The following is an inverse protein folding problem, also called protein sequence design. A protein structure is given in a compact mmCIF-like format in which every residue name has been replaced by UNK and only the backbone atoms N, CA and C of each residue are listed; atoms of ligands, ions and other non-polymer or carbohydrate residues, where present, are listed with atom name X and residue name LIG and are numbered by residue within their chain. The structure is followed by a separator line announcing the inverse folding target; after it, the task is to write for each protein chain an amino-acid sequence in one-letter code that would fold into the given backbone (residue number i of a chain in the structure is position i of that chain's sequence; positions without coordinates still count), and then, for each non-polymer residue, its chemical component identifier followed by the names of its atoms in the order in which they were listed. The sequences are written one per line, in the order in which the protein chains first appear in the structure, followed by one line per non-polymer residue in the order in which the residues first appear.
data_IF_265373207621
#
_entry.id   IF_265373207621
#
_cell.length_a   1.000
_cell.length_b   1.000
_cell.length_c   1.000
_cell.angle_alpha   90.00
_cell.angle_beta   90.00
_cell.angle_gamma   90.00
#
_symmetry.space_group_name_H-M   'P 1'
#
loop_
_entity.id
_entity.type
_entity.pdbx_description
1 polymer ?
#
# COMPACT_ATOMS: atom_id res chain seq x y z
N UNK A 1 30.09 -90.33 -0.16
CA UNK A 1 31.53 -89.98 0.15
C UNK A 1 31.62 -88.59 -1.34
N UNK A 2 31.49 -87.49 -0.76
CA UNK A 2 32.02 -86.41 -1.80
C UNK A 2 30.77 -84.93 -1.24
N UNK A 3 31.90 -84.04 -0.59
CA UNK A 3 31.66 -82.87 -0.05
C UNK A 3 31.27 -82.19 -1.14
N UNK A 4 30.75 -81.27 -1.47
CA UNK A 4 30.14 -79.91 -2.24
C UNK A 4 30.63 -79.09 -0.95
N UNK A 5 31.58 -77.97 -0.80
CA UNK A 5 31.75 -76.93 0.04
C UNK A 5 30.98 -75.66 -0.98
N UNK A 6 29.82 -74.76 -0.65
CA UNK A 6 29.17 -73.70 -1.35
C UNK A 6 29.68 -72.50 -0.69
N UNK A 7 30.88 -71.72 -1.21
CA UNK A 7 30.58 -70.62 -1.28
C UNK A 7 29.75 -69.43 -1.39
N UNK A 8 29.86 -68.55 -0.12
CA UNK A 8 28.51 -67.83 0.05
C UNK A 8 29.16 -66.30 -0.47
N UNK A 9 29.19 -65.40 -1.24
CA UNK A 9 29.40 -64.52 -2.26
C UNK A 9 28.32 -63.69 -1.85
N UNK A 10 28.84 -62.73 -0.36
CA UNK A 10 28.00 -61.46 -0.33
C UNK A 10 27.94 -60.67 -1.63
N UNK A 11 27.33 -60.22 -1.92
CA UNK A 11 27.03 -59.17 -3.17
C UNK A 11 26.55 -57.71 -2.13
N UNK A 12 27.31 -56.61 -2.35
CA UNK A 12 26.95 -55.60 -1.48
C UNK A 12 26.22 -55.00 -2.66
N UNK A 13 24.75 -54.47 -2.38
CA UNK A 13 24.43 -53.86 -2.80
C UNK A 13 24.46 -52.16 -2.86
N UNK A 14 24.89 -51.98 -3.60
CA UNK A 14 25.30 -50.24 -3.91
C UNK A 14 24.01 -49.62 -4.59
N UNK A 15 23.05 -49.05 -3.30
CA UNK A 15 22.27 -48.37 -3.93
C UNK A 15 22.45 -47.49 -4.86
N UNK A 16 21.86 -47.30 -6.11
CA UNK A 16 22.49 -46.31 -6.41
C UNK A 16 21.76 -44.87 -5.96
N UNK A 17 22.87 -43.80 -5.88
CA UNK A 17 22.98 -42.27 -5.72
C UNK A 17 21.75 -41.58 -6.39
N UNK A 18 20.46 -41.33 -6.05
CA UNK A 18 19.67 -40.63 -7.00
C UNK A 18 19.66 -39.05 -6.78
N UNK A 19 20.78 -38.62 -7.77
CA UNK A 19 20.92 -37.63 -8.17
C UNK A 19 19.69 -36.76 -8.16
N UNK A 20 19.43 -35.27 -7.32
CA UNK A 20 18.38 -34.88 -7.43
C UNK A 20 18.17 -34.09 -8.94
N UNK A 21 16.70 -34.52 -9.40
CA UNK A 21 15.96 -33.71 -10.76
C UNK A 21 16.83 -32.30 -10.82
N UNK A 22 16.94 -31.46 -12.13
CA UNK A 22 17.73 -30.21 -12.03
C UNK A 22 16.60 -29.56 -11.60
N UNK A 23 16.63 -28.79 -10.99
CA UNK A 23 15.67 -27.48 -10.15
C UNK A 23 15.26 -26.85 -11.44
N UNK A 24 13.70 -26.68 -11.37
CA UNK A 24 13.21 -25.66 -12.62
C UNK A 24 13.60 -24.19 -12.12
N UNK A 25 13.56 -23.50 -13.40
CA UNK A 25 14.08 -21.93 -13.29
C UNK A 25 13.59 -21.51 -11.71
N UNK A 26 11.88 -21.78 -12.24
CA UNK A 26 11.21 -21.08 -11.25
C UNK A 26 11.18 -21.48 -9.32
N UNK A 27 11.79 -22.45 -9.22
CA UNK A 27 12.30 -23.30 -8.07
C UNK A 27 13.52 -22.74 -7.70
N UNK A 28 14.35 -22.21 -8.57
CA UNK A 28 15.82 -21.49 -8.16
C UNK A 28 15.77 -20.09 -7.55
N UNK A 29 14.17 -19.71 -8.22
CA UNK A 29 14.26 -18.24 -7.95
C UNK A 29 13.79 -18.36 -6.96
N UNK A 30 12.51 -19.00 -6.78
CA UNK A 30 11.63 -18.98 -5.25
C UNK A 30 12.87 -19.44 -4.04
N UNK A 31 14.15 -20.23 -4.09
CA UNK A 31 14.94 -20.53 -3.06
C UNK A 31 15.86 -19.34 -2.90
N UNK A 32 16.21 -18.94 -4.24
CA UNK A 32 17.26 -17.48 -4.22
C UNK A 32 16.29 -16.35 -3.03
N UNK A 33 15.04 -16.01 -3.72
CA UNK A 33 14.14 -15.05 -3.26
C UNK A 33 14.00 -15.49 -1.28
N UNK A 34 14.07 -16.54 -0.60
CA UNK A 34 14.11 -17.23 0.90
C UNK A 34 15.58 -17.14 0.88
N UNK A 35 16.60 -17.27 0.83
CA UNK A 35 17.97 -17.06 0.88
C UNK A 35 17.80 -15.21 1.14
N UNK A 36 17.74 -14.43 -0.04
CA UNK A 36 17.62 -13.55 0.42
C UNK A 36 16.82 -12.25 1.54
N UNK A 37 16.04 -13.45 1.82
CA UNK A 37 14.80 -12.68 3.06
C UNK A 37 15.68 -12.97 4.59
N UNK A 38 15.96 -14.32 4.30
CA UNK A 38 16.06 -15.06 5.48
C UNK A 38 15.47 -16.46 5.29
N UNK A 39 15.99 -17.96 5.23
CA UNK A 39 15.39 -18.67 4.85
C UNK A 39 14.28 -19.27 6.04
N UNK A 40 14.60 -18.97 7.20
CA UNK A 40 13.31 -19.06 8.93
C UNK A 40 12.31 -17.52 8.50
N UNK A 41 12.49 -16.71 7.84
CA UNK A 41 11.71 -15.53 7.99
C UNK A 41 10.36 -15.66 6.66
N UNK A 42 9.34 -15.74 7.83
CA UNK A 42 8.30 -15.97 7.03
C UNK A 42 8.07 -14.82 5.68
N UNK A 43 7.88 -15.05 4.54
CA UNK A 43 7.43 -14.36 3.32
C UNK A 43 6.05 -13.28 3.83
N UNK A 44 6.42 -11.77 3.68
CA UNK A 44 4.76 -10.78 3.35
C UNK A 44 4.85 -10.64 2.23
N UNK A 45 3.51 -11.20 1.82
CA UNK A 45 2.51 -11.03 0.54
C UNK A 45 2.42 -9.35 0.02
N UNK A 46 3.23 -9.82 -1.56
CA UNK A 46 2.87 -8.25 -2.42
C UNK A 46 1.47 -8.36 -2.05
N UNK A 47 1.02 -6.85 -1.97
CA UNK A 47 0.01 -6.55 -1.88
C UNK A 47 -0.17 -5.72 -3.07
N UNK A 48 -1.85 -5.01 -2.93
CA UNK A 48 -1.86 -3.72 -4.19
C UNK A 48 -1.26 -2.37 -3.79
N UNK A 49 -0.81 -2.10 -2.29
CA UNK A 49 0.09 -1.27 -1.74
C UNK A 49 1.53 -1.10 -2.03
N UNK A 50 1.96 -2.44 -2.00
CA UNK A 50 3.14 -2.33 -2.58
C UNK A 50 3.11 -2.47 -3.80
N UNK A 51 2.10 -2.78 -5.10
CA UNK A 51 2.04 -3.02 -6.31
C UNK A 51 2.27 -1.29 -6.71
N UNK A 52 1.38 -0.53 -5.83
CA UNK A 52 1.06 0.77 -6.58
C UNK A 52 2.23 1.66 -5.78
N UNK A 53 2.91 1.22 -5.02
CA UNK A 53 4.28 1.91 -4.80
C UNK A 53 5.57 1.68 -6.13
N UNK A 54 5.27 0.74 -6.52
CA UNK A 54 6.09 -0.65 -7.44
C UNK A 54 5.92 0.81 -8.66
N UNK A 55 4.87 0.66 -8.86
CA UNK A 55 4.22 1.55 -10.06
C UNK A 55 4.83 3.20 -9.69
N UNK A 56 4.38 3.68 -8.43
CA UNK A 56 4.82 5.14 -8.43
C UNK A 56 6.23 5.14 -8.89
N UNK A 57 7.47 4.22 -8.80
CA UNK A 57 8.71 4.45 -8.83
C UNK A 57 9.64 2.84 -9.39
N UNK A 58 9.15 2.76 -10.32
CA UNK A 58 9.37 1.37 -10.98
C UNK A 58 11.36 1.03 -11.39
N UNK A 59 11.89 2.07 -11.60
CA UNK A 59 13.29 2.12 -11.37
C UNK A 59 14.32 1.83 -10.38
N UNK A 60 13.59 1.76 -9.19
CA UNK A 60 13.52 1.31 -7.68
C UNK A 60 14.18 -0.01 -7.85
N UNK A 61 15.00 -1.00 -8.19
CA UNK A 61 15.29 -2.45 -7.96
C UNK A 61 15.45 -2.67 -6.48
N UNK A 62 16.24 -2.13 -5.82
CA UNK A 62 15.90 -1.94 -4.06
C UNK A 62 14.21 -2.48 -3.84
N UNK A 63 13.88 -1.85 -4.27
CA UNK A 63 12.46 -2.12 -3.68
C UNK A 63 11.42 -3.11 -4.51
N UNK A 64 11.96 -3.58 -5.98
CA UNK A 64 11.31 -4.40 -6.23
C UNK A 64 11.75 -5.92 -6.04
N UNK A 65 13.56 -6.11 -5.20
CA UNK A 65 13.49 -6.95 -5.05
C UNK A 65 13.23 -7.37 -3.13
N UNK A 66 13.31 -6.88 -2.67
CA UNK A 66 12.68 -6.53 -1.11
C UNK A 66 11.25 -7.08 -1.50
N UNK A 67 10.25 -6.55 -1.93
CA UNK A 67 8.93 -6.72 -2.45
C UNK A 67 8.66 -8.36 -2.79
N UNK A 68 10.09 -8.89 -3.50
CA UNK A 68 9.75 -9.93 -4.56
C UNK A 68 10.22 -10.95 -3.93
N UNK A 69 10.98 -10.92 -2.66
CA UNK A 69 11.88 -11.97 -2.01
C UNK A 69 10.71 -12.04 -0.28
N UNK A 70 9.59 -11.10 -0.61
CA UNK A 70 8.67 -11.02 0.61
C UNK A 70 8.97 -10.45 2.15
N UNK A 71 10.07 -9.82 2.13
CA UNK A 71 10.96 -9.30 3.25
C UNK A 71 9.97 -8.12 3.83
N UNK A 72 9.73 -7.63 5.32
CA UNK A 72 9.52 -7.37 5.91
C UNK A 72 10.30 -5.72 5.98
N UNK A 73 9.37 -4.86 4.81
CA UNK A 73 10.33 -3.75 4.94
C UNK A 73 10.12 -2.54 5.87
N UNK A 74 9.45 -2.49 7.13
CA UNK A 74 8.97 -2.02 7.77
C UNK A 74 9.92 -2.51 9.05
N UNK A 75 10.17 -3.35 9.13
CA UNK A 75 10.99 -4.44 10.37
C UNK A 75 12.17 -3.88 9.56
N UNK A 76 12.70 -4.09 8.62
CA UNK A 76 13.90 -3.73 7.76
C UNK A 76 14.77 -2.50 8.15
N UNK A 77 13.62 -1.25 7.92
CA UNK A 77 13.99 0.25 8.22
C UNK A 77 14.25 0.23 9.69
N UNK A 78 13.36 -0.05 10.40
CA UNK A 78 13.68 -0.49 11.70
C UNK A 78 15.03 -0.49 12.41
N UNK A 79 15.39 -1.95 12.04
CA UNK A 79 17.19 -2.26 11.58
C UNK A 79 17.98 -1.86 11.37
N UNK A 80 17.65 -0.78 9.89
CA UNK A 80 18.53 0.12 10.03
C UNK A 80 18.23 1.86 10.19
N UNK A 81 17.84 1.41 11.65
CA UNK A 81 17.89 3.24 12.50
C UNK A 81 17.05 4.26 11.82
N UNK A 82 16.34 4.34 10.32
CA UNK A 82 15.36 4.87 10.23
C UNK A 82 13.90 4.63 9.61
N UNK A 83 13.10 4.23 10.91
CA UNK A 83 11.78 3.36 11.10
C UNK A 83 10.99 4.51 10.17
N UNK A 84 9.75 3.64 9.71
CA UNK A 84 8.87 4.48 8.90
C UNK A 84 7.68 5.00 9.70
N UNK A 85 7.49 6.51 8.89
CA UNK A 85 6.51 6.99 9.95
C UNK A 85 4.96 6.15 9.62
N UNK A 86 4.65 5.31 8.63
CA UNK A 86 3.66 4.34 8.25
C UNK A 86 3.18 3.52 9.26
N UNK A 87 3.66 3.27 9.99
CA UNK A 87 3.15 2.45 11.50
C UNK A 87 1.92 3.05 11.85
N UNK A 88 0.90 2.52 11.28
CA UNK A 88 -0.40 3.12 11.71
C UNK A 88 -0.52 2.62 13.14
N UNK A 89 -0.88 3.52 13.96
CA UNK A 89 -1.09 2.90 15.54
C UNK A 89 -1.86 2.19 15.36
N UNK A 90 -1.92 1.63 16.83
CA UNK A 90 -2.91 0.45 16.74
C UNK A 90 -4.36 1.03 17.12
N UNK A 91 -4.59 2.13 17.48
CA UNK A 91 -5.72 3.18 17.36
C UNK A 91 -6.28 3.39 16.02
N UNK A 92 -5.48 3.54 15.10
CA UNK A 92 -5.79 4.13 13.47
C UNK A 92 -6.21 2.75 12.92
N UNK A 93 -5.69 1.45 13.33
CA UNK A 93 -5.93 0.43 13.10
C UNK A 93 -7.65 0.18 13.61
N UNK A 94 -7.93 -0.09 14.47
CA UNK A 94 -9.43 0.01 15.14
C UNK A 94 -10.33 0.73 14.79
N UNK A 95 -9.77 1.73 14.43
CA UNK A 95 -10.80 2.75 14.51
C UNK A 95 -11.15 2.44 12.66
N UNK A 96 -10.20 2.05 11.83
CA UNK A 96 -10.38 1.83 10.48
C UNK A 96 -11.33 0.70 10.27
N UNK A 97 -11.16 -0.73 10.86
CA UNK A 97 -11.81 -1.83 10.89
C UNK A 97 -13.39 -1.37 11.41
N UNK A 98 -13.51 -0.57 12.32
CA UNK A 98 -14.09 -0.34 13.33
C UNK A 98 -15.11 0.64 12.18
N UNK A 99 -14.82 1.19 11.43
CA UNK A 99 -15.80 2.21 9.86
C UNK A 99 -15.78 0.98 9.11
N UNK A 100 -15.01 0.14 8.98
CA UNK A 100 -15.31 -0.62 7.64
C UNK A 100 -16.78 -2.03 8.02
N UNK A 101 -16.60 -2.46 9.13
CA UNK A 101 -17.62 -3.09 9.45
C UNK A 101 -18.54 -2.26 9.64
N UNK A 102 -18.72 -1.32 10.16
CA UNK A 102 -19.82 -0.22 9.94
C UNK A 102 -20.13 -0.13 8.45
N UNK A 103 -19.96 0.19 7.87
CA UNK A 103 -19.74 0.37 6.52
C UNK A 103 -20.64 -0.77 5.26
N UNK A 104 -20.18 -1.82 6.05
CA UNK A 104 -20.70 -3.31 5.61
C UNK A 104 -21.55 -3.54 6.25
N UNK A 105 -22.30 -3.61 7.18
CA UNK A 105 -23.27 -3.73 8.24
C UNK A 105 -24.81 -4.33 6.93
N UNK A 106 -24.89 -5.45 8.08
CA UNK A 106 -26.40 -5.23 7.65
C UNK A 106 -26.46 -5.88 5.92
N UNK A 107 -25.64 -7.03 6.10
CA UNK A 107 -25.63 -7.04 4.28
C UNK A 107 -24.58 -6.26 3.01
N UNK A 108 -24.51 -4.78 3.79
CA UNK A 108 -23.48 -4.13 2.90
C UNK A 108 -24.61 -3.07 2.53
N UNK A 109 -26.03 -3.03 2.87
CA UNK A 109 -26.69 -2.35 2.45
C UNK A 109 -26.48 -0.88 2.28
N UNK A 110 -26.21 -0.07 3.36
CA UNK A 110 -25.30 0.88 2.96
C UNK A 110 -24.15 1.04 2.22
N UNK A 111 -23.44 0.51 1.91
CA UNK A 111 -22.35 0.73 0.72
C UNK A 111 -23.31 0.32 -0.39
N UNK A 112 -24.24 -0.76 -0.82
CA UNK A 112 -24.88 -0.52 -2.15
C UNK A 112 -25.77 0.85 -2.46
N UNK A 113 -26.47 1.24 -1.02
CA UNK A 113 -26.96 2.55 -1.49
C UNK A 113 -26.55 3.44 -1.93
N UNK A 114 -24.78 3.44 -1.36
CA UNK A 114 -24.01 4.56 -1.43
C UNK A 114 -23.59 4.14 -3.39
N UNK A 115 -23.56 3.11 -3.68
CA UNK A 115 -22.94 2.78 -4.96
C UNK A 115 -24.00 3.26 -5.88
N UNK A 116 -24.83 3.18 -5.69
CA UNK A 116 -25.99 3.50 -6.16
C UNK A 116 -26.35 5.06 -6.56
N UNK A 117 -26.42 5.82 -5.26
CA UNK A 117 -26.01 7.24 -5.42
C UNK A 117 -25.09 8.02 -5.84
N UNK A 118 -24.08 7.43 -6.08
CA UNK A 118 -22.89 7.85 -6.52
C UNK A 118 -22.48 7.33 -8.20
N UNK A 119 -23.17 6.72 -8.76
CA UNK A 119 -22.40 5.53 -9.95
C UNK A 119 -23.64 5.17 -10.71
N UNK A 120 -24.78 5.12 -9.95
CA UNK A 120 -26.40 4.39 -10.96
C UNK A 120 -27.80 5.53 -10.52
N UNK A 121 -27.35 6.89 -10.48
CA UNK A 121 -28.55 7.39 -9.89
C UNK A 121 -30.18 7.45 -11.05
N UNK A 122 -29.61 6.72 -11.96
CA UNK A 122 -31.04 6.25 -13.09
C UNK A 122 -31.33 5.12 -13.11
N UNK A 123 -30.80 4.33 -12.26
CA UNK A 123 -31.33 2.60 -11.91
C UNK A 123 -32.62 2.77 -11.22
N UNK A 124 -32.53 1.07 -10.81
CA UNK A 124 -33.37 0.93 -9.67
C UNK A 124 -32.64 0.34 -8.60
N UNK A 125 -32.98 1.36 -7.29
CA UNK A 125 -31.85 1.20 -6.03
C UNK A 125 -31.60 -0.51 -5.79
N UNK A 126 -30.86 -0.88 -5.04
CA UNK A 126 -30.97 -2.54 -4.57
C UNK A 126 -31.90 -2.29 -3.82
N UNK A 127 -32.98 -3.67 -3.84
CA UNK A 127 -33.73 -4.00 -2.97
C UNK A 127 -33.16 -5.45 -2.37
N UNK A 128 -33.44 -4.91 -1.05
CA UNK A 128 -32.57 -6.04 -0.08
C UNK A 128 -32.90 -7.50 -0.45
N UNK A 129 -34.08 -7.93 -1.15
CA UNK A 129 -34.26 -9.40 -1.46
C UNK A 129 -33.65 -9.65 -3.09
N UNK A 130 -32.54 -8.29 -3.69
CA UNK A 130 -32.07 -8.55 -4.35
C UNK A 130 -30.59 -8.22 -4.57
N UNK A 131 -30.22 -8.78 -3.40
CA UNK A 131 -28.56 -8.49 -3.22
C UNK A 131 -27.77 -9.83 -2.52
N UNK A 132 -27.14 -10.51 -3.46
CA UNK A 132 -26.40 -11.59 -2.90
C UNK A 132 -24.50 -11.19 -2.27
N UNK A 133 -24.67 -12.18 -1.55
CA UNK A 133 -23.10 -11.80 -1.07
C UNK A 133 -22.71 -13.64 -0.92
N UNK A 134 -22.14 -13.95 -1.52
CA UNK A 134 -21.21 -15.07 -1.81
C UNK A 134 -20.46 -15.35 -0.85
N UNK A 135 -20.36 -16.32 -0.29
CA UNK A 135 -18.36 -16.57 0.73
C UNK A 135 -17.73 -17.11 -0.52
N UNK A 136 -16.97 -16.21 -0.25
CA UNK A 136 -15.31 -16.44 -0.73
C UNK A 136 -14.46 -17.12 -0.03
N UNK A 137 -14.79 -17.60 1.07
CA UNK A 137 -13.86 -18.34 1.85
C UNK A 137 -13.01 -19.70 0.89
N UNK A 138 -11.85 -19.96 1.07
CA UNK A 138 -11.15 -20.92 0.15
C UNK A 138 -9.72 -21.24 0.82
N UNK A 139 -8.77 -22.23 0.61
CA UNK A 139 -7.67 -22.21 1.58
C UNK A 139 -6.90 -21.96 0.63
N UNK A 140 -6.22 -21.13 1.68
CA UNK A 140 -4.84 -20.12 0.51
C UNK A 140 -5.59 -18.89 -0.31
N UNK A 141 -4.33 -18.20 -0.19
CA UNK A 141 -4.25 -16.69 -1.71
C UNK A 141 -5.23 -17.48 -2.84
N UNK A 142 -4.72 -18.73 -3.65
CA UNK A 142 -5.10 -18.87 -4.86
C UNK A 142 -6.44 -19.61 -4.90
N UNK A 143 -6.73 -20.74 -3.83
CA UNK A 143 -8.22 -21.07 -3.52
C UNK A 143 -8.72 -19.86 -3.47
N UNK A 144 -8.88 -18.92 -2.48
CA UNK A 144 -9.67 -17.59 -2.38
C UNK A 144 -9.76 -16.98 -3.95
N UNK A 145 -8.43 -16.83 -4.63
CA UNK A 145 -9.01 -16.28 -5.90
C UNK A 145 -9.45 -16.57 -6.93
N UNK A 146 -9.24 -18.02 -6.92
CA UNK A 146 -10.53 -19.19 -7.71
C UNK A 146 -11.65 -18.94 -7.19
N UNK A 147 -12.60 -19.08 -6.01
CA UNK A 147 -13.25 -18.96 -5.56
C UNK A 147 -13.96 -17.74 -6.21
N UNK A 148 -13.14 -16.39 -6.17
CA UNK A 148 -13.93 -15.09 -6.49
C UNK A 148 -13.90 -15.34 -8.28
N UNK A 149 -13.11 -15.61 -8.62
CA UNK A 149 -13.55 -15.39 -10.33
C UNK A 149 -14.81 -16.61 -10.54
N UNK A 150 -15.10 -17.37 -9.80
CA UNK A 150 -16.25 -18.23 -9.67
C UNK A 150 -17.46 -17.69 -9.55
N UNK A 151 -17.57 -17.24 -8.37
CA UNK A 151 -18.53 -16.30 -7.80
C UNK A 151 -18.38 -14.65 -8.76
N UNK A 152 -17.54 -14.19 -9.70
CA UNK A 152 -17.77 -13.05 -10.46
C UNK A 152 -18.31 -13.33 -11.88
N UNK A 153 -18.04 -14.47 -12.07
CA UNK A 153 -18.65 -14.93 -13.41
C UNK A 153 -20.40 -15.84 -12.96
N UNK A 154 -20.67 -16.13 -11.91
CA UNK A 154 -21.56 -16.46 -11.51
C UNK A 154 -22.84 -15.52 -11.66
N UNK A 155 -22.35 -14.25 -10.70
CA UNK A 155 -22.95 -12.73 -10.64
C UNK A 155 -23.32 -12.34 -11.52
N UNK A 156 -22.72 -12.13 -12.88
CA UNK A 156 -22.39 -12.06 -13.88
C UNK A 156 -23.24 -12.18 -14.94
N UNK A 157 -23.80 -13.88 -14.43
CA UNK A 157 -24.47 -14.46 -15.57
C UNK A 157 -25.53 -14.12 -15.18
N UNK A 158 -26.18 -13.54 -14.02
CA UNK A 158 -27.45 -13.06 -12.91
C UNK A 158 -27.89 -11.90 -13.24
N UNK A 159 -28.49 -11.56 -14.77
CA UNK A 159 -28.88 -10.30 -14.92
C UNK A 159 -30.17 -10.05 -13.60
N UNK A 160 -29.89 -8.55 -13.51
CA UNK A 160 -31.05 -7.75 -12.68
C UNK A 160 -30.59 -7.49 -11.05
N UNK A 161 -29.66 -8.84 -10.38
CA UNK A 161 -28.89 -8.61 -9.38
C UNK A 161 -28.16 -7.98 -8.78
N UNK A 162 -28.04 -7.18 -7.58
CA UNK A 162 -26.81 -6.48 -7.26
C UNK A 162 -26.07 -7.76 -6.13
N UNK A 163 -24.97 -8.20 -6.48
CA UNK A 163 -23.97 -8.89 -6.27
C UNK A 163 -22.35 -8.40 -5.26
N UNK A 164 -22.98 -8.33 -3.90
CA UNK A 164 -21.68 -7.65 -3.04
C UNK A 164 -20.55 -8.94 -2.80
N UNK A 165 -18.97 -8.55 -3.37
CA UNK A 165 -18.41 -9.50 -2.92
C UNK A 165 -17.56 -8.69 -1.49
N UNK A 166 -17.58 -9.25 -0.60
CA UNK A 166 -16.76 -9.07 0.39
C UNK A 166 -15.21 -9.66 0.34
N UNK A 167 -14.71 -8.81 0.53
CA UNK A 167 -13.07 -9.00 0.56
C UNK A 167 -12.68 -9.91 -0.72
N UNK A 168 -12.96 -9.91 -2.18
CA UNK A 168 -12.24 -10.90 -3.15
C UNK A 168 -10.86 -10.94 -2.83
N UNK A 169 -10.30 -11.69 -3.72
CA UNK A 169 -8.87 -11.93 -4.06
C UNK A 169 -9.02 -12.32 -4.68
N UNK A 170 -8.24 -11.07 -5.64
CA UNK A 170 -7.59 -11.29 -7.08
C UNK A 170 -6.30 -11.60 -6.97
N UNK A 171 -5.74 -12.17 -8.20
CA UNK A 171 -4.76 -12.59 -8.74
C UNK A 171 -4.11 -11.96 -9.98
N UNK A 172 -2.86 -11.03 -10.02
CA UNK A 172 -2.35 -10.21 -10.79
C UNK A 172 -0.25 -10.86 -10.77
N UNK A 173 -0.24 -11.65 -11.87
CA UNK A 173 1.29 -11.59 -12.39
C UNK A 173 2.13 -10.25 -12.27
N UNK A 174 3.17 -10.10 -11.43
CA UNK A 174 3.98 -8.63 -12.08
C UNK A 174 5.48 -9.13 -11.97
N UNK A 175 6.37 -8.74 -12.99
CA UNK A 175 7.56 -9.14 -13.25
C UNK A 175 7.75 -10.30 -12.79
N UNK A 176 6.91 -11.40 -12.88
CA UNK A 176 6.98 -13.14 -13.19
C UNK A 176 7.03 -13.46 -11.72
N UNK A 177 6.10 -12.91 -11.06
CA UNK A 177 5.76 -13.18 -9.74
C UNK A 177 4.21 -12.83 -9.46
N UNK A 178 3.54 -13.84 -8.91
CA UNK A 178 2.32 -13.72 -8.55
C UNK A 178 1.96 -12.81 -7.18
N UNK A 179 1.22 -11.85 -7.11
CA UNK A 179 0.61 -10.91 -6.34
C UNK A 179 -0.88 -11.60 -6.34
N UNK A 180 -1.14 -11.28 -4.77
CA UNK A 180 -2.52 -11.64 -4.55
C UNK A 180 -3.59 -10.05 -3.44
N UNK A 181 -4.19 -9.88 -4.08
CA UNK A 181 -4.69 -8.57 -3.84
C UNK A 181 -6.70 -8.50 -3.47
N UNK A 182 -6.60 -7.78 -2.44
CA UNK A 182 -7.46 -8.02 -1.54
C UNK A 182 -8.38 -6.50 -1.41
N UNK A 183 -9.16 -6.17 -2.65
CA UNK A 183 -10.02 -4.94 -2.44
C UNK A 183 -10.88 -5.32 -0.80
N UNK A 184 -11.49 -3.65 -0.96
CA UNK A 184 -12.25 -3.78 0.35
C UNK A 184 -13.29 -4.90 -0.16
N UNK A 185 -14.20 -4.14 -1.34
CA UNK A 185 -15.17 -5.09 -1.99
C UNK A 185 -15.30 -4.78 -3.61
N UNK A 186 -16.21 -5.52 -3.78
CA UNK A 186 -16.31 -5.91 -5.30
C UNK A 186 -17.87 -5.99 -6.22
N UNK A 187 -18.49 -4.74 -6.47
CA UNK A 187 -19.92 -4.79 -6.76
C UNK A 187 -20.33 -5.29 -7.69
N UNK A 188 -20.65 -6.17 -7.97
CA UNK A 188 -21.17 -6.55 -10.08
C UNK A 188 -22.48 -5.62 -9.61
N UNK A 189 -23.14 -5.41 -10.64
CA UNK A 189 -24.20 -4.30 -10.64
C UNK A 189 -25.41 -4.98 -11.83
N UNK A 190 -25.98 -4.62 -12.01
CA UNK A 190 -27.43 -5.62 -12.49
C UNK A 190 -27.65 -5.34 -14.04
N UNK A 191 -26.37 -4.98 -14.62
CA UNK A 191 -26.09 -4.78 -15.68
C UNK A 191 -24.96 -5.34 -16.08
N UNK A 192 -24.37 -5.82 -15.05
CA UNK A 192 -23.53 -7.45 -14.88
C UNK A 192 -21.98 -6.60 -15.29
N UNK A 193 -21.48 -5.09 -15.06
CA UNK A 193 -20.64 -4.52 -14.79
C UNK A 193 -20.13 -4.18 -13.41
N UNK A 194 -19.02 -4.33 -13.36
CA UNK A 194 -17.92 -4.69 -11.90
C UNK A 194 -17.36 -3.13 -11.19
N UNK A 195 -17.62 -2.70 -10.24
CA UNK A 195 -17.01 -1.54 -9.65
C UNK A 195 -16.30 -1.67 -8.17
N UNK A 196 -15.10 -1.77 -8.02
CA UNK A 196 -14.38 -1.82 -7.17
C UNK A 196 -14.80 -0.58 -6.07
N UNK A 197 -14.79 -0.95 -4.31
CA UNK A 197 -14.73 -0.24 -3.68
C UNK A 197 -13.82 -0.05 -2.70
N UNK A 198 -13.63 0.95 -2.51
CA UNK A 198 -12.07 1.49 -1.57
C UNK A 198 -12.49 2.07 -0.20
N UNK A 199 -12.62 1.21 0.97
CA UNK A 199 -13.35 1.86 2.14
C UNK A 199 -11.52 2.76 2.98
N UNK A 200 -12.16 4.02 3.41
CA UNK A 200 -10.72 4.66 4.12
C UNK A 200 -11.11 5.46 5.41
N UNK A 201 -10.49 5.45 6.00
CA UNK A 201 -10.84 5.47 7.29
C UNK A 201 -10.20 7.20 7.95
N UNK A 202 -9.80 7.78 6.66
CA UNK A 202 -9.57 9.61 6.77
C UNK A 202 -10.68 10.01 6.58
N UNK A 203 -11.72 11.42 7.20
CA UNK A 203 -12.52 12.27 6.76
C UNK A 203 -12.30 12.86 5.55
N UNK A 204 -13.47 12.79 5.09
CA UNK A 204 -13.70 13.77 4.15
C UNK A 204 -14.63 15.60 5.22
N UNK A 205 -13.73 16.20 5.04
CA UNK A 205 -14.43 17.61 5.27
C UNK A 205 -14.88 18.88 4.76
N UNK A 206 -16.26 19.07 5.02
CA UNK A 206 -16.88 19.54 3.70
C UNK A 206 -16.60 19.09 2.71
N UNK A 207 -16.77 17.41 2.44
CA UNK A 207 -16.72 17.19 0.81
C UNK A 207 -15.47 17.06 0.45
N UNK A 208 -14.44 17.50 1.38
CA UNK A 208 -13.10 17.51 0.43
C UNK A 208 -12.01 16.69 1.19
N UNK A 209 -11.43 15.89 0.70
CA UNK A 209 -10.31 15.14 1.54
C UNK A 209 -8.64 15.87 1.61
N UNK A 210 -7.62 15.25 1.42
CA UNK A 210 -6.25 15.27 1.62
C UNK A 210 -5.93 14.79 0.26
N UNK A 211 -5.36 15.92 -0.71
CA UNK A 211 -5.33 14.85 -2.11
C UNK A 211 -4.39 14.49 -2.13
N UNK A 212 -3.23 14.09 -1.29
CA UNK A 212 -1.99 13.00 -1.37
C UNK A 212 -2.64 11.34 -0.76
N UNK A 213 -3.64 11.50 0.17
CA UNK A 213 -4.36 10.55 0.38
C UNK A 213 -5.32 9.94 -0.83
N UNK A 214 -6.17 10.73 -1.19
CA UNK A 214 -6.94 10.55 -1.95
C UNK A 214 -6.24 9.85 -3.28
N UNK A 215 -5.35 10.33 -3.50
CA UNK A 215 -3.81 9.72 -4.60
C UNK A 215 -3.57 8.81 -4.21
N UNK A 216 -3.39 8.34 -2.99
CA UNK A 216 -2.71 7.08 -2.82
C UNK A 216 -3.95 6.15 -3.00
N UNK A 217 -5.09 6.43 -2.46
CA UNK A 217 -6.27 5.43 -2.84
C UNK A 217 -6.53 5.24 -3.94
N UNK A 218 -6.74 6.41 -4.74
CA UNK A 218 -6.96 6.08 -6.60
C UNK A 218 -5.56 5.33 -7.07
N UNK A 219 -4.63 5.29 -6.81
CA UNK A 219 -3.33 4.57 -7.08
C UNK A 219 -3.68 2.94 -6.67
N UNK A 220 -3.59 2.73 -5.57
CA UNK A 220 -4.09 1.78 -5.07
C UNK A 220 -5.78 0.35 -5.51
N UNK A 221 -6.47 1.57 -5.87
CA UNK A 221 -7.74 0.99 -6.79
C UNK A 221 -7.25 0.77 -8.23
N UNK A 222 -6.56 1.46 -8.79
CA UNK A 222 -5.95 1.17 -10.05
C UNK A 222 -5.54 -0.25 -10.29
N UNK A 223 -4.53 -0.82 -9.21
CA UNK A 223 -4.46 -2.05 -9.12
C UNK A 223 -5.24 -3.23 -9.48
N UNK A 224 -6.43 -2.51 -8.41
CA UNK A 224 -7.35 -3.49 -8.04
C UNK A 224 -8.26 -3.39 -9.51
N UNK A 225 -8.33 -2.42 -10.40
CA UNK A 225 -9.10 -2.69 -11.73
C UNK A 225 -8.39 -3.07 -12.42
N UNK A 226 -7.24 -3.10 -12.49
CA UNK A 226 -6.58 -3.82 -13.08
C UNK A 226 -6.52 -5.26 -13.19
N UNK A 227 -6.30 -5.83 -11.65
CA UNK A 227 -6.30 -7.07 -11.62
C UNK A 227 -8.04 -7.71 -12.24
N UNK A 228 -8.64 -6.69 -12.01
CA UNK A 228 -10.51 -7.24 -12.30
C UNK A 228 -10.45 -7.33 -13.82
N UNK A 229 -9.73 -6.45 -14.58
CA UNK A 229 -9.53 -6.90 -15.88
C UNK A 229 -9.13 -7.40 -16.67
N UNK A 230 -7.69 -8.30 -15.75
CA UNK A 230 -7.10 -9.79 -16.51
C UNK A 230 -8.45 -10.77 -15.80
N UNK A 231 -9.12 -10.46 -14.91
CA UNK A 231 -10.41 -11.69 -14.49
C UNK A 231 -11.46 -11.79 -15.50
N UNK A 232 -11.65 -10.39 -15.82
CA UNK A 232 -13.01 -10.35 -17.15
C UNK A 232 -12.48 -10.45 -18.12
N UNK A 233 -11.31 -10.62 -18.85
CA UNK A 233 -10.82 -11.21 -19.84
C UNK A 233 -11.01 -12.49 -19.84
N UNK A 234 -11.02 -13.06 -19.29
CA UNK A 234 -11.30 -15.03 -18.79
C UNK A 234 -12.71 -15.13 -19.67
N UNK A 235 -13.43 -14.09 -19.42
CA UNK A 235 -15.13 -14.45 -19.46
C UNK A 235 -15.44 -13.93 -20.79
N UNK A 236 -16.46 -14.82 -21.39
CA UNK A 236 -16.90 -14.84 -22.98
C UNK A 236 -18.65 -14.52 -22.33
N UNK A 237 -19.68 -12.95 -23.02
CA UNK A 237 -18.65 -12.04 -23.06
C UNK A 237 -18.04 -11.43 -21.74
N UNK A 238 -16.90 -10.81 -22.41
CA UNK A 238 -16.06 -9.97 -21.23
C UNK A 238 -16.62 -8.99 -20.44
N UNK A 239 -17.05 -8.81 -19.17
CA UNK A 239 -17.93 -7.88 -18.13
C UNK A 239 -17.09 -6.76 -18.72
N UNK A 240 -17.69 -5.87 -18.35
CA UNK A 240 -17.19 -3.84 -18.49
C UNK A 240 -16.89 -4.13 -16.38
N UNK A 241 -15.40 -3.59 -16.72
CA UNK A 241 -14.80 -3.01 -15.29
C UNK A 241 -14.88 -1.36 -15.32
N UNK A 242 -15.55 -0.84 -14.57
CA UNK A 242 -15.89 0.34 -14.52
C UNK A 242 -14.38 0.69 -13.90
N UNK A 243 -14.43 2.03 -14.29
CA UNK A 243 -12.86 2.93 -14.22
C UNK A 243 -13.46 4.15 -12.93
N UNK A 244 -14.58 4.10 -12.81
CA UNK A 244 -14.95 5.03 -11.24
C UNK A 244 -15.64 4.13 -10.60
N UNK A 245 -14.17 4.45 -9.38
CA UNK A 245 -14.54 3.47 -8.23
C UNK A 245 -14.86 4.35 -7.33
N UNK A 246 -15.69 3.48 -6.18
CA UNK A 246 -16.40 4.03 -5.30
C UNK A 246 -14.96 4.54 -3.99
N UNK A 247 -14.69 5.58 -3.93
CA UNK A 247 -14.29 5.58 -2.56
C UNK A 247 -15.01 6.24 -1.23
N UNK A 248 -15.06 5.37 -0.07
CA UNK A 248 -16.29 5.56 0.76
C UNK A 248 -14.98 5.97 1.93
N UNK A 249 -15.50 7.00 2.79
CA UNK A 249 -14.97 7.69 3.90
C UNK A 249 -16.03 8.30 4.79
N UNK A 250 -15.23 8.41 6.31
CA UNK A 250 -15.89 9.03 7.41
C UNK A 250 -16.47 10.48 6.86
N UNK A 251 -17.42 10.67 7.29
CA UNK A 251 -18.30 11.86 6.75
C UNK A 251 -17.71 13.33 8.33
N UNK A 252 -16.65 13.88 7.88
CA UNK A 252 -16.34 14.72 8.65
C UNK A 252 -15.18 13.71 9.77
N UNK A 253 -15.82 13.98 11.37
CA UNK A 253 -14.86 13.79 11.86
C UNK A 253 -16.10 12.49 12.47
N UNK A 254 -16.87 12.17 11.54
CA UNK A 254 -17.98 12.03 11.89
C UNK A 254 -17.48 9.84 11.98
N UNK A 255 -18.49 8.83 12.22
CA UNK A 255 -18.51 7.46 11.74
C UNK A 255 -19.30 7.26 10.64
N UNK A 256 -20.29 8.62 10.45
CA UNK A 256 -21.78 8.32 8.87
C UNK A 256 -20.85 7.75 7.35
N UNK A 257 -20.81 7.06 7.66
CA UNK A 257 -20.46 7.03 5.88
C UNK A 257 -20.82 8.02 4.49
N UNK A 258 -20.07 8.57 3.88
CA UNK A 258 -20.10 8.98 2.84
C UNK A 258 -18.95 8.68 1.44
N UNK A 259 -19.42 9.33 0.42
CA UNK A 259 -18.72 8.29 -0.84
C UNK A 259 -18.83 9.86 -1.89
N UNK A 260 -17.17 8.88 -2.38
CA UNK A 260 -17.10 10.04 -3.77
C UNK A 260 -16.70 8.72 -4.82
N UNK A 261 -17.08 9.14 -6.25
CA UNK A 261 -16.76 8.27 -7.72
C UNK A 261 -15.54 8.99 -7.78
N UNK A 262 -14.74 7.92 -7.88
CA UNK A 262 -13.06 8.41 -8.03
C UNK A 262 -12.64 8.04 -10.09
N UNK A 263 -12.41 8.28 -10.84
CA UNK A 263 -12.27 8.55 -11.96
C UNK A 263 -10.63 8.28 -11.90
N UNK A 264 -9.92 6.62 -11.94
CA UNK A 264 -8.78 5.90 -12.32
C UNK A 264 -8.68 5.50 -13.50
N UNK A 265 -8.57 5.98 -14.25
CA UNK A 265 -8.63 5.50 -15.60
C UNK A 265 -6.86 6.09 -16.32
N UNK A 266 -6.64 7.41 -15.49
CA UNK A 266 -5.10 8.18 -15.21
C UNK A 266 -3.87 6.99 -15.07
N UNK A 267 -4.93 6.62 -13.58
CA UNK A 267 -3.76 6.16 -12.74
C UNK A 267 -3.36 4.54 -12.92
N UNK A 268 -4.64 3.79 -13.43
CA UNK A 268 -4.66 2.39 -14.20
C UNK A 268 -3.71 2.52 -15.18
N UNK A 269 -3.92 3.27 -16.27
CA UNK A 269 -2.87 3.63 -17.64
C UNK A 269 -1.85 3.57 -17.13
N UNK A 270 -1.05 4.46 -16.25
CA UNK A 270 0.30 5.20 -15.49
C UNK A 270 0.66 2.98 -15.15
N UNK A 271 -0.18 2.41 -14.30
CA UNK A 271 0.63 1.88 -13.11
C UNK A 271 0.41 0.73 -14.00
N UNK A 272 -0.26 -0.03 -15.12
CA UNK A 272 -0.35 -0.74 -16.13
C UNK A 272 1.53 -0.74 -16.86
N UNK A 273 1.61 0.56 -17.48
CA UNK A 273 2.55 0.72 -18.66
C UNK A 273 4.03 0.27 -17.07
N UNK A 274 3.90 0.92 -15.95
CA UNK A 274 4.82 0.85 -14.91
C UNK A 274 5.23 -0.27 -14.48
N UNK A 275 4.15 -1.15 -14.42
CA UNK A 275 4.73 -2.80 -13.88
C UNK A 275 5.21 -3.12 -15.10
N UNK A 276 4.21 -2.89 -16.03
CA UNK A 276 5.22 -3.72 -17.05
C UNK A 276 6.72 -3.69 -17.46
N UNK A 277 7.21 -2.19 -17.20
CA UNK A 277 8.43 -1.67 -17.04
C UNK A 277 9.48 -2.51 -16.08
N UNK A 278 8.87 -2.78 -15.37
CA UNK A 278 9.60 -3.40 -13.86
C UNK A 278 10.44 -4.31 -14.37
N UNK A 279 11.86 -4.05 -14.11
CA UNK A 279 12.76 -5.22 -14.01
C UNK A 279 12.64 -7.01 -13.29
N UNK A 280 12.56 -7.83 -14.38
CA UNK A 280 12.33 -9.12 -14.12
C UNK A 280 13.25 -9.30 -12.10
N UNK A 281 12.34 -9.73 -11.11
CA UNK A 281 12.56 -9.87 -9.72
C UNK A 281 13.92 -10.88 -10.41
N UNK A 282 14.25 -12.19 -10.78
CA UNK A 282 14.58 -12.68 -11.51
C UNK A 282 16.43 -12.15 -11.95
N UNK A 283 16.17 -11.12 -12.51
CA UNK A 283 17.35 -10.64 -13.12
C UNK A 283 18.31 -10.04 -11.99
N UNK A 284 17.17 -9.23 -11.19
CA UNK A 284 17.50 -8.33 -9.94
C UNK A 284 18.78 -9.37 -8.99
N UNK A 285 17.53 -10.59 -8.77
CA UNK A 285 18.16 -11.86 -7.90
C UNK A 285 19.74 -12.47 -8.25
N UNK A 286 19.77 -12.75 -9.22
CA UNK A 286 21.05 -13.15 -10.13
C UNK A 286 21.84 -12.11 -10.11
N UNK A 287 21.78 -11.00 -10.10
CA UNK A 287 22.76 -9.74 -9.98
C UNK A 287 23.46 -9.38 -8.94
N UNK A 288 23.03 -10.18 -7.60
CA UNK A 288 23.52 -9.93 -6.83
C UNK A 288 24.29 -11.12 -5.65
N UNK A 289 25.44 -11.08 -5.28
CA UNK A 289 26.24 -11.42 -4.85
C UNK A 289 25.98 -12.90 -3.74
N UNK A 290 26.34 -13.71 -3.59
CA UNK A 290 26.33 -15.00 -2.76
C UNK A 290 26.05 -14.38 -1.59
N UNK A 291 25.57 -14.77 -1.09
CA UNK A 291 25.09 -14.57 0.92
C UNK A 291 24.44 -13.32 0.82
N UNK A 292 24.31 -12.86 0.31
CA UNK A 292 23.25 -11.25 0.53
C UNK A 292 22.21 -11.74 1.32
N UNK A 293 21.67 -11.39 2.37
CA UNK A 293 20.59 -11.45 3.03
C UNK A 293 19.90 -10.12 3.99
N UNK A 294 18.98 -9.76 3.72
CA UNK A 294 17.91 -8.76 4.14
C UNK A 294 17.55 -9.13 5.65
N UNK A 295 17.66 -10.26 6.33
CA UNK A 295 16.77 -10.59 7.87
C UNK A 295 17.35 -9.21 8.18
N UNK A 296 16.40 -8.77 9.57
CA UNK A 296 16.44 -7.48 10.15
C UNK A 296 17.41 -8.44 11.21
N UNK A 297 17.53 -9.28 11.45
CA UNK A 297 18.64 -10.12 12.80
C UNK A 297 19.99 -10.02 12.56
N UNK A 298 20.45 -9.72 11.11
CA UNK A 298 21.51 -9.18 10.72
C UNK A 298 22.08 -7.92 11.93
N UNK A 299 23.88 -7.78 11.98
CA UNK A 299 24.44 -6.63 12.94
C UNK A 299 23.91 -5.44 11.97
N UNK A 300 24.09 -4.58 11.90
CA UNK A 300 23.48 -3.54 11.29
C UNK A 300 24.37 -2.80 10.50
N UNK A 301 25.31 -3.05 10.61
CA UNK A 301 26.52 -2.40 9.41
C UNK A 301 26.65 -3.98 8.36
N UNK A 302 26.16 -5.08 8.47
CA UNK A 302 26.09 -6.22 7.65
C UNK A 302 24.88 -6.17 7.02
N UNK A 303 24.04 -5.58 7.45
CA UNK A 303 22.33 -5.55 6.95
C UNK A 303 22.51 -3.98 6.23
N UNK A 304 22.88 -3.18 6.71
CA UNK A 304 22.87 -1.80 5.49
C UNK A 304 24.20 -2.05 4.68
N UNK A 305 24.89 -2.68 4.48
CA UNK A 305 25.90 -3.49 3.20
C UNK A 305 25.00 -4.43 2.45
N UNK A 306 24.28 -5.30 2.61
CA UNK A 306 22.92 -5.64 2.25
C UNK A 306 22.14 -5.42 1.37
N UNK A 307 21.74 -4.20 2.33
CA UNK A 307 20.86 -3.32 1.50
C UNK A 307 21.50 -2.04 0.48
N UNK A 308 22.78 -1.64 0.85
CA UNK A 308 23.17 -1.07 -0.40
C UNK A 308 23.61 -1.92 -1.35
N UNK A 309 23.81 -2.93 -1.07
CA UNK A 309 24.28 -3.93 -2.42
C UNK A 309 23.62 -3.73 -3.56
N UNK A 310 22.14 -3.24 -3.51
CA UNK A 310 20.93 -3.08 -4.28
C UNK A 310 20.47 -1.48 -5.02
N UNK A 311 21.08 -1.10 -6.07
CA UNK A 311 20.69 0.15 -6.36
C UNK A 311 18.92 0.55 -6.08
N UNK A 312 19.15 1.19 -5.51
CA UNK A 312 17.87 2.23 -5.18
C UNK A 312 17.84 3.75 -5.63
N UNK A 313 16.61 3.99 -6.23
CA UNK A 313 16.32 5.40 -6.95
C UNK A 313 15.43 5.87 -6.11
N UNK A 314 15.53 7.13 -4.87
CA UNK A 314 14.76 8.14 -4.22
C UNK A 314 14.29 8.68 -5.13
N UNK A 315 12.60 9.11 -4.50
CA UNK A 315 12.13 9.94 -5.27
C UNK A 315 11.09 10.45 -4.27
N UNK A 316 10.92 11.61 -3.83
CA UNK A 316 10.28 12.36 -2.50
C UNK A 316 9.07 11.53 -2.56
N UNK A 317 7.96 10.94 -3.36
CA UNK A 317 7.23 9.90 -4.00
C UNK A 317 7.44 8.95 -2.50
N UNK A 318 8.44 8.66 -2.50
CA UNK A 318 9.02 7.27 -1.78
C UNK A 318 8.32 7.61 -0.47
N UNK A 319 8.17 8.81 0.22
CA UNK A 319 7.84 9.40 1.37
C UNK A 319 6.67 8.97 2.25
N UNK A 320 5.42 8.56 0.90
CA UNK A 320 4.29 8.59 0.83
C UNK A 320 3.84 6.81 0.61
N UNK A 321 5.25 5.98 0.02
CA UNK A 321 4.78 4.64 -0.38
C UNK A 321 5.54 3.72 -0.02
N UNK A 322 7.06 3.98 0.96
CA UNK A 322 7.98 2.90 0.55
C UNK A 322 8.71 3.00 2.14
N UNK A 323 8.46 2.53 2.92
CA UNK A 323 8.82 2.10 4.40
C UNK A 323 11.02 2.59 4.25
N UNK A 324 11.61 2.05 3.44
CA UNK A 324 12.89 2.43 3.52
C UNK A 324 13.12 3.70 3.02
N UNK A 325 11.91 4.54 2.84
CA UNK A 325 12.11 6.37 2.54
C UNK A 325 13.23 7.09 3.16
N UNK A 326 13.36 7.38 4.50
CA UNK A 326 13.80 8.01 5.53
C UNK A 326 15.70 7.58 4.90
N UNK A 327 15.65 5.82 4.98
CA UNK A 327 17.12 6.08 4.78
C UNK A 327 17.33 5.90 3.60
N UNK A 328 16.87 5.57 2.32
CA UNK A 328 16.77 6.03 1.09
C UNK A 328 17.25 7.27 0.60
N UNK A 329 16.65 8.57 1.64
CA UNK A 329 16.81 9.49 1.37
C UNK A 329 17.50 10.57 2.34
N UNK A 330 18.47 9.90 3.01
CA UNK A 330 19.64 10.54 3.77
C UNK A 330 20.41 9.99 3.03
N UNK A 331 20.94 8.80 1.99
CA UNK A 331 21.71 8.14 1.50
C UNK A 331 21.94 9.16 -0.05
N UNK A 332 20.30 9.02 -0.69
CA UNK A 332 20.28 10.05 -1.75
C UNK A 332 20.79 11.02 -1.46
N UNK A 333 20.69 12.40 -0.16
CA UNK A 333 21.28 13.55 -0.12
C UNK A 333 22.48 13.58 0.43
N UNK A 334 23.32 12.37 0.92
CA UNK A 334 24.94 12.20 1.24
C UNK A 334 25.40 12.48 -0.12
N UNK A 335 24.82 11.55 -1.18
CA UNK A 335 25.62 11.50 -2.53
C UNK A 335 25.26 12.68 -3.29
N UNK A 336 24.23 13.45 -2.79
CA UNK A 336 24.01 15.24 -3.52
C UNK A 336 23.28 14.75 -4.56
N UNK A 337 22.43 13.55 -4.82
CA UNK A 337 21.75 12.97 -5.98
C UNK A 337 20.39 14.09 -6.34
N UNK A 338 20.25 14.64 -7.30
CA UNK A 338 19.23 15.15 -7.97
C UNK A 338 17.97 14.80 -8.02
N UNK A 339 17.82 13.65 -7.74
CA UNK A 339 16.17 12.64 -7.58
C UNK A 339 16.16 13.04 -6.38
N UNK A 340 16.63 13.50 -5.55
CA UNK A 340 15.93 14.16 -3.87
C UNK A 340 15.15 15.01 -4.11
N UNK A 341 15.35 15.91 -5.29
CA UNK A 341 14.64 16.93 -5.74
C UNK A 341 12.74 16.75 -6.72
N UNK A 342 13.24 15.34 -6.92
CA UNK A 342 11.44 15.08 -7.61
C UNK A 342 11.54 14.59 -8.68
N UNK A 343 11.01 14.04 -9.45
CA UNK A 343 11.04 13.85 -11.01
C UNK A 343 10.88 15.28 -12.04
N UNK A 344 10.28 16.02 -11.55
CA UNK A 344 9.57 17.20 -12.44
C UNK A 344 10.84 18.05 -12.70
N UNK A 345 11.56 18.02 -11.47
CA UNK A 345 13.38 18.57 -11.52
C UNK A 345 14.29 18.39 -12.43
N UNK A 346 14.18 16.72 -11.67
CA UNK A 346 15.15 15.65 -12.32
C UNK A 346 15.03 15.86 -13.97
N UNK A 347 13.64 15.59 -14.59
CA UNK A 347 13.51 15.72 -16.24
C UNK A 347 14.17 17.14 -16.92
N UNK A 348 14.20 17.94 -16.18
CA UNK A 348 14.86 19.57 -16.45
C UNK A 348 16.23 19.37 -16.34
N UNK A 349 17.11 18.53 -15.55
CA UNK A 349 18.36 18.57 -15.73
C UNK A 349 18.95 17.97 -16.23
N UNK A 350 18.77 16.67 -17.43
CA UNK A 350 19.24 16.16 -18.24
C UNK A 350 19.85 14.79 -17.85
N UNK A 351 21.03 14.90 -18.54
CA UNK A 351 22.33 14.34 -18.33
C UNK A 351 22.95 14.54 -16.80
N UNK A 352 22.59 15.57 -15.74
CA UNK A 352 23.27 16.20 -14.24
C UNK A 352 22.83 15.41 -13.69
N UNK A 353 23.35 14.36 -12.41
CA UNK A 353 22.94 13.49 -11.98
C UNK A 353 23.11 14.01 -10.15
N UNK A 354 24.26 15.09 -9.99
CA UNK A 354 24.64 15.39 -8.46
C UNK A 354 24.04 17.11 -8.43
N UNK A 355 23.90 17.41 -7.41
CA UNK A 355 23.29 18.93 -7.29
C UNK A 355 25.12 19.50 -7.52
N UNK A 356 25.95 19.22 -7.12
CA UNK A 356 27.12 19.27 -7.34
C UNK A 356 27.31 19.87 -8.84
N UNK A 357 27.60 18.91 -9.73
CA UNK A 357 27.13 18.68 -11.11
C UNK A 357 26.18 19.96 -11.92
N UNK A 358 25.32 20.60 -11.23
CA UNK A 358 24.23 21.27 -11.61
C UNK A 358 24.77 22.89 -11.11
N UNK A 359 25.19 22.78 -9.64
CA UNK A 359 26.34 24.44 -9.61
C UNK A 359 27.18 24.55 -10.49
N UNK A 360 28.18 23.65 -10.57
CA UNK A 360 29.16 23.44 -11.67
C UNK A 360 28.77 23.97 -12.93
N UNK A 361 27.82 23.42 -13.47
CA UNK A 361 27.05 24.04 -15.11
C UNK A 361 26.64 25.35 -14.98
N UNK A 362 25.81 25.33 -13.90
CA UNK A 362 25.66 27.12 -13.75
C UNK A 362 26.05 28.19 -13.67
N UNK A 363 27.27 27.90 -13.20
CA UNK A 363 28.39 28.62 -12.77
C UNK A 363 29.42 28.76 -13.96
N UNK A 364 29.17 27.78 -15.18
CA UNK A 364 30.01 27.44 -16.64
C UNK A 364 31.28 27.33 -16.02
N UNK A 365 31.57 26.21 -14.99
CA UNK A 365 32.53 25.76 -14.35
C UNK A 365 32.69 24.32 -15.13
N UNK A 366 31.16 23.59 -15.85
CA UNK A 366 31.47 22.45 -16.47
C UNK A 366 30.12 22.28 -17.37
N UNK A 367 30.00 21.09 -18.11
CA UNK A 367 28.95 20.92 -18.74
C UNK A 367 29.16 21.49 -20.20
N UNK A 368 28.72 20.52 -21.04
CA UNK A 368 28.30 21.25 -22.55
C UNK A 368 27.36 21.96 -23.20
N UNK A 369 28.00 23.42 -23.13
CA UNK A 369 27.18 24.52 -23.36
C UNK A 369 25.93 24.45 -24.43
N UNK A 370 26.33 23.05 -25.31
CA UNK A 370 25.39 23.10 -26.30
C UNK A 370 24.31 22.32 -25.38
N UNK A 371 24.23 21.64 -24.30
CA UNK A 371 23.02 20.91 -23.68
C UNK A 371 22.05 21.92 -23.26
N UNK A 372 20.54 21.99 -23.65
CA UNK A 372 20.05 22.33 -23.66
C UNK A 372 19.46 22.75 -22.18
N UNK A 373 19.89 21.88 -21.07
CA UNK A 373 19.87 22.32 -19.60
C UNK A 373 20.88 23.02 -18.93
N UNK A 374 21.80 22.44 -19.02
CA UNK A 374 22.98 23.60 -19.40
C UNK A 374 23.18 24.83 -19.79
N UNK A 375 22.45 25.31 -20.52
CA UNK A 375 22.30 26.21 -21.23
C UNK A 375 21.65 27.20 -20.20
N UNK A 376 20.20 26.35 -19.76
CA UNK A 376 19.22 27.15 -19.12
C UNK A 376 19.63 26.99 -17.58
N UNK A 377 20.14 26.58 -17.14
CA UNK A 377 21.27 26.74 -15.72
C UNK A 377 21.76 27.98 -15.78
N UNK A 378 22.78 27.66 -17.13
CA UNK A 378 23.59 29.30 -17.03
C UNK A 378 22.77 30.56 -17.05
N UNK A 379 21.49 30.94 -17.79
CA UNK A 379 20.71 31.77 -17.54
C UNK A 379 19.95 32.38 -16.67
N UNK A 380 19.51 31.03 -16.38
CA UNK A 380 19.07 31.22 -14.99
C UNK A 380 19.95 31.77 -13.83
N UNK A 381 21.09 31.39 -13.52
CA UNK A 381 22.11 31.93 -12.70
C UNK A 381 22.22 33.41 -13.13
N UNK A 382 22.47 33.74 -14.17
CA UNK A 382 23.16 35.33 -14.70
C UNK A 382 21.87 36.03 -14.30
N UNK A 383 20.47 35.88 -14.86
CA UNK A 383 19.13 36.37 -14.40
C UNK A 383 19.15 36.58 -12.79
N UNK A 384 19.41 35.53 -11.91
CA UNK A 384 19.75 35.68 -10.36
C UNK A 384 20.35 36.20 -10.03
N UNK A 385 21.71 36.48 -10.39
CA UNK A 385 22.79 37.19 -9.97
C UNK A 385 22.48 38.81 -10.28
N UNK A 386 22.10 39.09 -11.39
CA UNK A 386 21.36 40.35 -12.28
C UNK A 386 20.59 40.69 -10.69
N UNK A 387 19.35 39.94 -10.85
CA UNK A 387 18.39 40.47 -9.73
C UNK A 387 18.55 41.01 -8.22
N UNK A 388 19.63 40.01 -7.60
CA UNK A 388 20.22 40.35 -6.84
C UNK A 388 21.23 41.57 -6.77
N UNK A 389 21.87 41.97 -7.71
CA UNK A 389 22.74 43.18 -7.86
C UNK A 389 21.68 44.21 -7.65
N UNK A 390 20.64 44.19 -8.77
CA UNK A 390 19.59 45.29 -8.81
C UNK A 390 18.47 45.74 -6.96
N UNK A 391 18.75 44.36 -6.29
CA UNK A 391 18.12 44.03 -5.32
C UNK A 391 18.77 44.99 -3.64
N UNK A 392 20.31 45.36 -4.27
CA UNK A 392 21.30 45.82 -3.32
C UNK A 392 22.12 45.15 -2.33
N UNK A 393 22.31 45.44 -1.22
CA UNK A 393 22.85 44.81 0.27
C UNK A 393 22.01 45.21 0.54
N UNK A 394 21.45 43.86 1.52
CA UNK A 394 20.44 44.65 2.73
C UNK A 394 20.90 45.17 3.57
N UNK A 395 20.00 46.41 3.80
CA UNK A 395 20.42 47.34 4.53
C UNK A 395 20.68 47.18 6.09
N UNK A 396 21.38 47.53 6.86
CA UNK A 396 21.65 47.59 7.75
C UNK A 396 20.48 47.38 8.67
N UNK A 397 19.87 46.29 9.14
CA UNK A 397 18.96 45.64 10.10
C UNK A 397 18.85 47.38 11.05
N UNK A 398 18.15 48.16 10.97
CA UNK A 398 17.49 49.33 11.93
C UNK A 398 17.31 48.51 13.31
N UNK A 399 17.60 49.42 13.98
CA UNK A 399 17.62 49.28 15.86
C UNK A 399 15.96 48.73 15.69
N UNK A 400 15.35 47.74 16.08
CA UNK A 400 14.39 47.08 16.25
C UNK A 400 13.33 48.14 16.77
N UNK A 401 12.61 48.49 16.05
CA UNK A 401 11.69 49.17 15.79
C UNK A 401 10.29 48.91 16.63
N UNK A 402 9.70 49.86 18.04
CA UNK A 402 8.94 49.64 18.78
C UNK A 402 7.89 49.18 17.86
N UNK A 403 7.62 48.00 18.76
CA UNK A 403 6.02 46.74 18.61
C UNK A 403 5.03 48.07 18.17
N UNK A 404 5.20 47.98 16.55
CA UNK A 404 4.04 48.47 15.92
C UNK A 404 2.51 48.53 17.17
N UNK A 405 1.37 48.96 16.92
CA UNK A 405 0.21 49.18 17.58
C UNK A 405 -0.09 47.77 16.71
N UNK A 406 -0.74 46.78 18.07
CA UNK A 406 -1.43 45.77 17.72
C UNK A 406 -2.76 46.24 16.34
N UNK A 407 -2.88 45.29 15.96
CA UNK A 407 -3.83 45.07 14.53
C UNK A 407 -5.67 44.81 15.26
N UNK A 408 -6.36 45.91 15.21
CA UNK A 408 -7.25 45.94 15.74
C UNK A 408 -7.97 44.43 15.77
N UNK A 409 -8.47 44.03 17.02
CA UNK A 409 -9.11 43.03 17.20
C UNK A 409 -10.40 42.72 16.24
N UNK A 410 -10.81 41.70 15.66
CA UNK A 410 -11.47 41.55 14.94
C UNK A 410 -12.89 41.68 15.20
N UNK A 411 -13.58 43.06 14.45
CA UNK A 411 -15.10 43.54 15.12
C UNK A 411 -16.01 42.21 15.48
N UNK A 412 -16.45 41.99 16.72
CA UNK A 412 -17.70 41.18 16.55
C UNK A 412 -18.81 41.72 16.21
N UNK A 413 -19.38 40.81 15.08
CA UNK A 413 -21.21 41.24 14.83
C UNK A 413 -21.83 41.22 15.65
N UNK A 414 -22.38 42.30 16.41
CA UNK A 414 -23.92 42.37 17.37
C UNK A 414 -24.77 41.30 17.04
N UNK A 415 -25.09 40.79 17.72
CA UNK A 415 -26.74 39.81 17.19
C UNK A 415 -26.46 37.90 16.94
N UNK A 416 -26.46 37.24 18.38
CA UNK A 416 -27.40 36.72 19.18
C UNK A 416 -27.38 36.80 20.35
N UNK A 417 -28.83 37.00 21.62
CA UNK A 417 -28.43 37.01 22.55
C UNK A 417 -28.37 35.62 23.57
N UNK A 418 -27.25 35.74 24.45
CA UNK A 418 -26.93 34.19 25.33
C UNK A 418 -28.08 35.17 26.14
N UNK A 419 -29.13 34.30 26.38
CA UNK A 419 -30.34 33.96 27.72
C UNK A 419 -29.27 32.43 28.35
N UNK A 420 -28.38 32.89 29.26
CA UNK A 420 -28.38 31.78 30.53
C UNK A 420 -27.38 32.61 31.64
N UNK A 421 -28.00 33.24 32.83
CA UNK A 421 -27.58 33.47 33.73
C UNK A 421 -26.85 32.68 34.75
N UNK A 422 -25.28 33.28 35.42
CA UNK A 422 -24.98 32.82 36.29
C UNK A 422 -25.39 33.02 37.54
N UNK A 423 -25.42 32.00 38.77
CA UNK A 423 -25.08 32.39 40.54
C UNK A 423 -23.39 32.31 40.69
N UNK A 424 -23.11 32.51 41.32
CA UNK A 424 -21.58 32.62 41.71
C UNK A 424 -22.18 31.40 43.17
N UNK A 425 -21.22 30.69 43.76
CA UNK A 425 -21.28 29.96 44.98
C UNK A 425 -20.05 28.77 45.09
N UNK A 426 -18.74 28.91 45.45
CA UNK A 426 -18.00 27.91 45.71
C UNK A 426 -18.35 27.03 47.03
N UNK A 427 -17.69 26.21 46.77
CA UNK A 427 -17.50 24.91 47.46
C UNK A 427 -16.63 23.99 47.22
N UNK A 428 -15.79 23.92 47.61
CA UNK A 428 -14.56 22.89 47.63
C UNK A 428 -15.08 21.43 47.65
N UNK A 429 -14.85 20.74 46.88
CA UNK A 429 -15.21 19.32 47.10
C UNK A 429 -13.47 18.26 47.76
N UNK A 430 -13.65 17.40 48.88
CA UNK A 430 -12.81 16.93 48.79
C UNK A 430 -12.82 15.42 47.77
N UNK A 431 -11.10 14.94 48.00
CA UNK A 431 -11.75 13.78 46.82
C UNK A 431 -12.05 12.38 47.54
N UNK A 432 -13.35 11.43 46.95
CA UNK A 432 -13.63 10.07 46.99
C UNK A 432 -12.95 9.41 46.76
N UNK A 433 -12.83 8.01 48.08
CA UNK A 433 -11.76 7.12 47.77
C UNK A 433 -12.08 6.27 46.26
N UNK A 434 -11.25 5.55 45.74
CA UNK A 434 -11.36 4.51 45.08
C UNK A 434 -12.12 3.22 45.27
N UNK A 435 -13.07 2.79 44.32
CA UNK A 435 -14.03 1.91 44.00
C UNK A 435 -12.66 0.36 44.08
N UNK A 436 -13.01 -0.45 44.49
CA UNK A 436 -12.13 -1.75 44.63
C UNK A 436 -12.99 -2.60 43.10
N UNK A 437 -12.22 -3.17 42.34
CA UNK A 437 -12.48 -3.86 41.26
C UNK A 437 -13.01 -4.95 42.07
N UNK A 438 -14.30 -6.04 41.61
CA UNK A 438 -14.82 -6.72 41.68
C UNK A 438 -13.89 -7.98 40.70
N UNK A 439 -13.75 -9.22 40.55
CA UNK A 439 -13.07 -10.08 40.13
C UNK A 439 -14.76 -10.60 39.04
N UNK A 440 -14.85 -10.63 37.42
CA UNK A 440 -15.34 -11.34 36.64
C UNK A 440 -15.91 -13.14 37.24
N UNK A 441 -16.80 -13.50 36.68
CA UNK A 441 -17.09 -14.83 37.21
C UNK A 441 -16.98 -15.88 36.06
N UNK A 442 -16.75 -16.98 37.11
CA UNK A 442 -15.83 -17.99 36.28
C UNK A 442 -16.57 -18.81 35.08
N UNK A 443 -16.23 -19.83 34.22
CA UNK A 443 -17.23 -19.53 33.09
C UNK A 443 -17.83 -21.09 33.73
N UNK A 444 -19.31 -21.26 33.59
CA UNK A 444 -20.15 -22.13 33.46
C UNK A 444 -19.43 -23.75 32.72
N UNK A 445 -19.24 -24.69 32.97
CA UNK A 445 -19.24 -26.22 32.54
C UNK A 445 -20.53 -26.51 32.02
N UNK A 446 -20.73 -27.39 30.78
CA UNK A 446 -21.86 -27.53 30.21
C UNK A 446 -21.39 -29.35 30.89
N UNK A 447 -22.56 -29.95 31.25
CA UNK A 447 -22.99 -30.86 31.80
C UNK A 447 -22.97 -31.99 30.46
N UNK A 448 -22.05 -33.48 31.49
CA UNK A 448 -22.22 -34.30 30.39
C UNK A 448 -23.68 -35.35 30.86
N UNK A 449 -24.16 -35.70 29.75
CA UNK A 449 -25.07 -37.03 29.87
C UNK A 449 -26.64 -36.79 29.41
N UNK A 450 -26.82 -37.47 28.04
CA UNK A 450 -27.83 -39.06 27.75
C UNK A 450 -27.88 -39.57 26.42
N UNK A 451 -26.80 -40.76 26.84
CA UNK A 451 -27.01 -42.01 25.71
C UNK A 451 -28.74 -41.77 25.71
N UNK A 452 -29.31 -42.13 24.01
CA UNK A 452 -30.48 -43.07 24.09
C UNK A 452 -30.12 -43.48 22.71
N UNK A 453 -29.55 -44.93 22.54
CA UNK A 453 -30.56 -45.84 21.89
C UNK A 453 -31.20 -45.95 20.53
N UNK A 454 -30.18 -46.70 19.73
CA UNK A 454 -30.70 -47.13 18.73
C UNK A 454 -32.50 -47.75 18.56
N UNK A 455 -32.60 -47.92 17.22
CA UNK A 455 -33.25 -48.07 16.15
C UNK A 455 -33.13 -48.60 14.69
N UNK A 456 -32.96 -49.82 14.50
CA UNK A 456 -32.68 -50.00 13.14
C UNK A 456 -34.31 -49.95 12.37
N UNK A 457 -34.63 -49.71 11.25
CA UNK A 457 -35.18 -50.79 10.26
C UNK A 457 -34.48 -49.11 8.99
#
# INVERSE_FOLDING_TARGET
MSDFHGSASSGSDQEPSRTPPPRTRGTRLRHRLAELRGPDVPAKALDARALAALAANPGCRRRAILDGAGVDKASLASALGSPSVFGQSQFAFTRGNAFEARVKADGGAELLRLVHERLDRGAEPPAEARVETPDLSATGPEGRAARTSLALREATGTPGAWTLLDHPMLALDVAGSPAFLEPDAVVVHPDGSWTVVEIKSFPLLDGSADPAKVGAAARQAAVYVLALERVAARLDPAPRVRHRVLLVCPRDFSNLPTASAVDVRKQRAVTDRQLARLTRIEDIADALPEGVCFSPELPAEELAAAVESVPATYAPECLSACELAFHCRARSREAGAVTSLGRPVRAELGGLSTVRDVLAAARGEAGDPDDPAVAALRRAAHLRSEALAAAGPPGPAGPAGRPGPRPPSPVRCPGVADHHARPAGGRALRPRPARRHRPPPAPVRPAAGLRTADHRR
#
